data_IF_441666837409
#
_entry.id   IF_441666837409
#
_cell.length_a   1.000
_cell.length_b   1.000
_cell.length_c   1.000
_cell.angle_alpha   90.00
_cell.angle_beta   90.00
_cell.angle_gamma   90.00
#
_symmetry.space_group_name_H-M   'P 1'
#
loop_
_entity.id
_entity.type
_entity.pdbx_description
1 polymer ?
#
# COMPACT_ATOMS: atom_id res chain seq x y z
N UNK A 1 11.69 -0.50 -11.44
CA UNK A 1 11.79 0.92 -13.18
C UNK A 1 12.91 -0.10 -14.17
N UNK A 2 13.87 -0.57 -14.21
CA UNK A 2 14.87 -1.07 -14.67
C UNK A 2 14.40 -2.69 -14.95
N UNK A 3 13.56 -3.45 -14.17
CA UNK A 3 13.08 -4.58 -14.42
C UNK A 3 11.99 -4.64 -15.32
N UNK A 4 11.24 -3.68 -15.54
CA UNK A 4 9.94 -3.16 -16.17
C UNK A 4 10.82 -2.95 -17.75
N UNK A 5 11.66 -1.56 -18.05
CA UNK A 5 12.01 -1.42 -19.22
C UNK A 5 12.26 -2.38 -19.63
N UNK A 6 12.99 -3.43 -19.15
CA UNK A 6 13.39 -4.97 -20.00
C UNK A 6 12.58 -5.75 -20.33
N UNK A 7 11.48 -5.69 -19.16
CA UNK A 7 10.23 -5.98 -20.13
C UNK A 7 9.58 -5.55 -21.52
N UNK A 8 9.25 -4.45 -21.57
CA UNK A 8 8.87 -3.44 -22.31
C UNK A 8 9.72 -3.30 -23.91
N UNK A 9 11.12 -3.62 -23.53
CA UNK A 9 11.59 -3.70 -24.65
C UNK A 9 11.88 -4.84 -25.25
N UNK A 10 11.36 -6.41 -24.61
CA UNK A 10 10.67 -7.46 -25.19
C UNK A 10 9.36 -7.25 -26.07
N UNK A 11 8.57 -6.08 -25.46
CA UNK A 11 7.21 -6.03 -26.61
C UNK A 11 7.92 -5.21 -27.30
N UNK A 12 8.71 -4.15 -27.81
CA UNK A 12 8.20 -3.11 -28.39
C UNK A 12 9.85 -2.60 -28.39
N UNK A 13 11.45 -3.19 -29.17
CA UNK A 13 12.16 -3.22 -29.19
C UNK A 13 13.10 -1.77 -29.86
N UNK A 14 12.00 -1.09 -30.96
CA UNK A 14 12.01 -0.39 -31.48
C UNK A 14 11.86 1.02 -30.76
N UNK A 15 10.57 1.04 -29.78
CA UNK A 15 10.17 2.16 -29.14
C UNK A 15 11.12 2.32 -27.64
N UNK A 16 11.54 0.76 -27.20
CA UNK A 16 12.12 0.53 -25.77
C UNK A 16 13.63 0.25 -25.58
N UNK A 17 14.39 1.20 -26.36
CA UNK A 17 15.68 1.22 -26.79
C UNK A 17 16.97 1.76 -26.13
N UNK A 18 16.63 2.87 -25.43
CA UNK A 18 17.27 3.53 -24.65
C UNK A 18 16.58 3.72 -23.37
N UNK A 19 17.38 3.34 -22.47
CA UNK A 19 16.93 3.36 -20.85
C UNK A 19 16.91 4.80 -20.32
N UNK A 20 18.06 5.54 -20.74
CA UNK A 20 17.98 6.84 -19.89
C UNK A 20 16.87 8.08 -20.37
N UNK A 21 16.96 7.87 -21.72
CA UNK A 21 16.27 8.66 -22.78
C UNK A 21 14.19 8.15 -21.69
N UNK A 22 13.88 6.85 -21.65
CA UNK A 22 12.71 6.35 -21.05
C UNK A 22 13.09 6.93 -19.53
N UNK A 23 13.92 7.18 -18.68
CA UNK A 23 14.03 7.48 -17.72
C UNK A 23 13.82 8.73 -17.76
N UNK A 24 13.84 9.58 -18.35
CA UNK A 24 13.53 10.87 -18.43
C UNK A 24 12.38 11.45 -19.25
N UNK A 25 11.61 10.70 -20.04
CA UNK A 25 10.27 10.46 -20.39
C UNK A 25 9.44 10.16 -19.31
N UNK A 26 9.97 9.37 -18.66
CA UNK A 26 9.49 9.42 -17.10
C UNK A 26 9.10 10.59 -16.22
N UNK A 27 10.44 11.46 -15.87
CA UNK A 27 10.49 12.19 -15.36
C UNK A 27 9.28 13.42 -15.79
N UNK A 28 9.08 13.58 -17.02
CA UNK A 28 8.30 14.79 -17.61
C UNK A 28 6.82 14.36 -17.20
N UNK A 29 6.65 13.28 -16.99
CA UNK A 29 5.43 12.65 -17.00
C UNK A 29 4.93 12.77 -15.36
N UNK A 30 5.87 13.39 -14.61
CA UNK A 30 5.68 13.67 -13.50
C UNK A 30 4.53 15.06 -13.23
N UNK A 31 5.10 15.69 -13.27
CA UNK A 31 4.55 17.04 -13.55
C UNK A 31 2.88 17.17 -14.20
N UNK A 32 2.51 16.42 -15.01
CA UNK A 32 1.33 16.02 -15.59
C UNK A 32 0.35 15.00 -14.50
N UNK A 33 1.12 13.86 -13.93
CA UNK A 33 0.49 13.34 -12.75
C UNK A 33 -0.27 14.42 -11.70
N UNK A 34 1.40 15.26 -11.28
CA UNK A 34 0.96 16.22 -10.21
C UNK A 34 -0.61 16.96 -10.40
N UNK A 35 -0.90 17.44 -11.79
CA UNK A 35 -1.40 18.21 -12.65
C UNK A 35 -2.62 17.67 -12.75
N UNK A 36 -3.02 16.58 -12.51
CA UNK A 36 -4.18 15.30 -12.93
C UNK A 36 -4.68 15.41 -11.72
N UNK A 37 -3.84 14.86 -10.40
CA UNK A 37 -4.30 15.00 -9.63
C UNK A 37 -4.88 16.22 -8.63
N UNK A 38 -4.12 17.01 -8.84
CA UNK A 38 -4.98 18.93 -8.62
C UNK A 38 -6.06 18.96 -8.82
N UNK A 39 -6.94 18.95 -10.48
CA UNK A 39 -7.95 18.85 -11.10
C UNK A 39 -8.82 18.21 -10.04
N UNK A 40 -8.73 16.50 -10.16
CA UNK A 40 -9.49 15.67 -9.35
C UNK A 40 -9.67 16.06 -7.82
N UNK A 41 -8.53 16.76 -7.16
CA UNK A 41 -8.85 17.31 -5.91
C UNK A 41 -9.72 18.59 -5.54
N UNK A 42 -10.33 19.05 -6.37
CA UNK A 42 -10.89 20.25 -6.54
C UNK A 42 -10.53 21.12 -5.88
N UNK A 43 -9.63 22.04 -5.70
CA UNK A 43 -9.11 22.84 -4.59
C UNK A 43 -8.84 24.08 -6.07
N UNK A 44 -8.97 25.44 -5.51
CA UNK A 44 -8.56 26.47 -5.95
C UNK A 44 -7.15 26.27 -6.76
N UNK A 45 -6.98 26.37 -7.77
CA UNK A 45 -5.69 26.51 -8.26
C UNK A 45 -5.05 27.89 -8.28
N UNK A 46 -3.71 28.41 -7.72
CA UNK A 46 -2.81 29.34 -8.24
C UNK A 46 -2.23 29.80 -9.70
N UNK A 47 -2.79 30.77 -9.81
CA UNK A 47 -2.10 31.23 -11.08
C UNK A 47 -0.65 30.53 -11.68
N UNK A 48 0.59 30.36 -11.01
CA UNK A 48 1.33 28.91 -11.25
C UNK A 48 0.74 27.52 -11.73
N UNK A 49 0.08 27.42 -11.02
CA UNK A 49 -0.50 26.22 -11.38
C UNK A 49 -1.41 25.87 -12.52
N UNK A 50 -1.96 26.97 -12.75
CA UNK A 50 -2.49 27.19 -14.19
C UNK A 50 -1.18 27.84 -15.15
N UNK A 51 -0.60 28.25 -15.20
CA UNK A 51 0.54 28.62 -16.15
C UNK A 51 0.87 27.26 -16.44
N UNK A 52 1.42 26.25 -15.62
CA UNK A 52 2.08 24.80 -15.50
C UNK A 52 0.89 24.03 -16.72
N UNK A 53 -0.57 23.73 -16.18
CA UNK A 53 -1.28 23.44 -16.73
C UNK A 53 -1.10 23.82 -18.31
N UNK A 54 -1.44 25.35 -18.92
CA UNK A 54 -0.89 25.68 -19.90
C UNK A 54 0.02 24.81 -20.63
N UNK A 55 1.07 25.55 -20.12
CA UNK A 55 2.39 24.95 -21.28
C UNK A 55 2.14 23.46 -21.15
N UNK A 56 2.02 22.54 -20.23
CA UNK A 56 2.01 21.18 -20.28
C UNK A 56 0.85 20.48 -21.24
N UNK A 57 -0.41 21.82 -21.92
CA UNK A 57 -1.27 20.69 -22.60
C UNK A 57 -0.99 21.40 -24.15
N UNK A 58 -0.39 22.89 -24.18
CA UNK A 58 -0.14 23.37 -24.93
C UNK A 58 -1.03 23.38 -26.70
N UNK A 59 -1.02 24.85 -26.98
CA UNK A 59 -1.12 24.70 -28.40
C UNK A 59 -2.84 25.02 -28.37
N UNK A 60 -3.96 25.46 -27.53
CA UNK A 60 -4.94 25.32 -27.61
C UNK A 60 -5.42 26.40 -27.03
N UNK A 61 -6.96 27.13 -27.08
CA UNK A 61 -7.03 28.42 -26.35
C UNK A 61 -7.90 27.36 -24.88
N UNK A 62 -7.48 26.94 -24.44
CA UNK A 62 -7.63 26.25 -23.06
C UNK A 62 -8.25 27.37 -21.99
N UNK A 63 -7.50 29.10 -22.17
CA UNK A 63 -8.14 29.90 -21.36
C UNK A 63 -9.28 29.71 -20.31
N UNK A 64 -10.12 29.71 -21.44
CA UNK A 64 -11.95 29.28 -20.78
C UNK A 64 -12.04 28.58 -19.85
N UNK A 65 -11.68 26.97 -20.53
CA UNK A 65 -11.80 25.89 -20.01
C UNK A 65 -11.08 25.89 -18.24
N UNK A 66 -10.20 26.58 -18.38
CA UNK A 66 -9.14 26.65 -16.91
C UNK A 66 -10.09 27.47 -16.16
N UNK A 67 -10.32 28.53 -16.63
CA UNK A 67 -11.00 29.68 -15.74
C UNK A 67 -12.41 29.09 -15.25
N UNK A 68 -12.76 28.16 -16.11
CA UNK A 68 -14.56 27.37 -15.78
C UNK A 68 -13.67 26.53 -14.51
N UNK A 69 -13.02 25.57 -14.70
CA UNK A 69 -12.36 24.48 -14.09
C UNK A 69 -12.21 25.39 -12.38
N UNK A 70 -11.44 26.07 -12.41
CA UNK A 70 -11.09 27.09 -11.52
C UNK A 70 -12.47 28.18 -10.76
N UNK A 71 -13.15 27.93 -11.08
CA UNK A 71 -14.36 28.82 -10.79
C UNK A 71 -15.49 27.80 -9.55
N UNK A 72 -16.38 28.48 -9.05
CA UNK A 72 -17.41 27.74 -7.83
C UNK A 72 -18.45 27.39 -9.28
N UNK A 73 -18.60 27.82 -10.36
CA UNK A 73 -19.75 27.77 -11.20
C UNK A 73 -20.13 26.22 -11.59
N UNK A 74 -21.43 25.97 -12.04
CA UNK A 74 -21.89 25.08 -12.45
C UNK A 74 -21.20 24.87 -14.03
N UNK A 75 -20.70 23.56 -14.42
CA UNK A 75 -19.75 23.23 -15.29
C UNK A 75 -18.36 23.21 -14.71
N UNK A 76 -17.80 23.38 -13.85
CA UNK A 76 -16.60 23.12 -13.17
C UNK A 76 -15.99 22.11 -13.29
N UNK A 77 -16.85 21.01 -12.58
CA UNK A 77 -16.57 19.61 -12.34
C UNK A 77 -15.89 18.58 -14.14
N UNK A 78 -17.22 19.19 -15.05
CA UNK A 78 -16.97 18.72 -16.27
C UNK A 78 -15.60 19.16 -16.75
N UNK A 79 -15.73 20.98 -16.98
CA UNK A 79 -14.59 21.13 -17.28
C UNK A 79 -13.24 20.73 -16.89
N UNK A 80 -13.23 20.64 -15.20
CA UNK A 80 -11.93 19.60 -15.01
C UNK A 80 -12.00 18.18 -15.36
N UNK A 81 -12.81 17.35 -15.53
CA UNK A 81 -12.99 15.65 -16.31
C UNK A 81 -12.68 16.18 -18.05
N UNK A 82 -12.54 17.38 -18.45
CA UNK A 82 -12.27 17.77 -19.87
C UNK A 82 -10.89 18.03 -19.77
N UNK A 83 -10.29 18.74 -19.35
CA UNK A 83 -8.60 18.84 -18.54
C UNK A 83 -8.28 17.42 -18.56
N UNK A 84 -8.61 16.82 -17.77
CA UNK A 84 -7.56 15.80 -17.57
C UNK A 84 -7.74 14.73 -18.60
N UNK A 85 -9.25 14.77 -19.48
CA UNK A 85 -9.17 13.80 -20.32
C UNK A 85 -7.87 14.67 -21.62
N UNK A 86 -8.01 15.22 -21.70
CA UNK A 86 -6.60 15.98 -22.54
C UNK A 86 -5.41 15.59 -22.01
N UNK A 87 -5.13 16.27 -20.79
CA UNK A 87 -3.87 15.69 -20.58
C UNK A 87 -3.24 14.13 -20.32
N UNK A 88 -4.39 13.29 -20.48
CA UNK A 88 -4.11 11.56 -20.55
C UNK A 88 -4.30 11.71 -21.81
N UNK A 89 -4.53 12.05 -23.22
CA UNK A 89 -4.64 11.77 -24.33
C UNK A 89 -3.62 12.22 -24.94
N UNK A 90 -2.33 13.28 -24.57
CA UNK A 90 -1.18 14.06 -25.12
C UNK A 90 -0.34 13.17 -23.90
N UNK A 91 -0.40 12.88 -23.12
CA UNK A 91 0.47 12.33 -22.32
C UNK A 91 0.53 11.17 -21.72
N UNK A 92 -0.13 10.58 -22.45
CA UNK A 92 -0.93 8.74 -22.37
C UNK A 92 0.42 7.41 -22.18
N UNK A 93 0.81 7.64 -20.78
CA UNK A 93 1.24 6.34 -20.58
C UNK A 93 0.45 5.50 -20.59
N UNK A 94 -1.02 5.43 -20.37
CA UNK A 94 -1.94 4.15 -19.96
C UNK A 94 -2.16 3.57 -21.09
N UNK A 95 -1.74 3.83 -22.65
CA UNK A 95 -1.74 2.85 -23.67
C UNK A 95 -0.97 1.89 -23.57
N UNK A 96 0.30 1.95 -22.68
CA UNK A 96 1.40 1.33 -23.11
C UNK A 96 0.86 0.44 -21.64
N UNK A 97 0.67 1.02 -20.78
CA UNK A 97 1.26 0.44 -18.80
C UNK A 97 -0.02 1.07 -18.17
N UNK A 98 -0.90 0.19 -17.32
CA UNK A 98 -1.72 0.25 -16.29
C UNK A 98 -1.22 0.26 -14.76
N UNK A 99 -1.16 1.20 -14.33
CA UNK A 99 -0.57 0.74 -12.76
C UNK A 99 -1.94 1.58 -12.06
N UNK A 100 -2.71 0.38 -11.48
CA UNK A 100 -3.48 0.91 -10.15
C UNK A 100 -2.90 0.90 -8.97
N UNK A 101 -3.26 1.81 -8.34
CA UNK A 101 -2.76 1.60 -6.78
C UNK A 101 -4.40 1.31 -5.88
N UNK A 102 -4.08 1.06 -4.26
CA UNK A 102 -4.80 0.92 -3.73
C UNK A 102 -6.08 1.98 -3.45
N UNK A 103 -5.18 3.75 -3.40
CA UNK A 103 -5.59 4.79 -3.29
C UNK A 103 -6.34 5.10 -4.35
N UNK A 104 -6.25 4.75 -5.61
CA UNK A 104 -7.05 4.91 -6.37
C UNK A 104 -8.21 4.15 -7.11
N UNK A 105 -8.62 3.03 -6.35
CA UNK A 105 -9.52 1.80 -6.15
C UNK A 105 -10.41 2.16 -5.31
N UNK A 106 -11.13 2.48 -5.39
CA UNK A 106 -12.18 2.40 -4.47
C UNK A 106 -12.85 0.65 -4.21
N UNK A 107 -13.66 0.61 -3.30
CA UNK A 107 -14.34 -0.86 -2.38
C UNK A 107 -13.46 -1.75 -1.97
N UNK A 108 -12.55 -1.20 -1.28
CA UNK A 108 -11.27 -1.98 -0.50
C UNK A 108 -12.27 -1.97 0.75
N UNK A 109 -12.47 -2.90 1.91
CA UNK A 109 -12.77 -2.90 2.94
C UNK A 109 -12.38 -1.91 3.87
N UNK A 110 -12.59 -1.37 5.28
CA UNK A 110 -11.96 -0.55 6.07
C UNK A 110 -11.26 -1.74 7.01
N UNK A 111 -10.45 -1.71 7.80
CA UNK A 111 -9.74 -2.47 9.00
C UNK A 111 -10.12 -2.33 10.17
N UNK A 112 -10.47 -2.76 11.11
CA UNK A 112 -11.01 -1.80 12.77
C UNK A 112 -9.93 -3.57 13.53
N UNK A 113 -9.39 -2.92 14.07
CA UNK A 113 -8.32 -3.62 14.87
C UNK A 113 -8.86 -4.09 16.33
N UNK A 114 -8.98 -4.87 16.61
CA UNK A 114 -9.49 -5.42 18.32
C UNK A 114 -8.11 -6.38 18.86
N UNK A 115 -7.98 -5.26 19.83
CA UNK A 115 -6.63 -5.96 20.55
C UNK A 115 -6.76 -6.47 21.93
N UNK A 116 -6.06 -7.41 22.69
CA UNK A 116 -6.81 -8.57 23.48
C UNK A 116 -5.52 -8.36 24.47
N UNK A 117 -5.24 -7.72 26.02
CA UNK A 117 -4.71 -8.23 26.33
C UNK A 117 -4.36 -9.10 27.30
N UNK A 118 -3.52 -10.46 27.17
CA UNK A 118 -3.74 -11.72 27.84
C UNK A 118 -2.29 -11.59 29.45
N UNK A 119 -2.52 -12.27 30.11
CA UNK A 119 -1.08 -12.18 31.04
C UNK A 119 -0.39 -12.86 30.75
N UNK A 120 0.80 -13.34 30.66
CA UNK A 120 1.85 -14.08 29.93
C UNK A 120 2.00 -15.22 31.37
N UNK A 121 1.31 -16.98 31.00
CA UNK A 121 1.48 -17.99 32.15
C UNK A 121 2.96 -18.20 32.46
N UNK A 122 2.65 -18.29 33.99
CA UNK A 122 4.33 -18.55 34.57
C UNK A 122 4.85 -20.01 34.35
N UNK A 123 4.54 -20.66 33.40
CA UNK A 123 4.66 -22.06 32.55
C UNK A 123 5.51 -21.21 31.51
N UNK A 124 5.37 -20.18 30.58
CA UNK A 124 6.06 -19.77 29.70
C UNK A 124 7.07 -18.93 30.38
N UNK A 125 6.96 -18.24 31.10
CA UNK A 125 8.29 -17.52 31.92
C UNK A 125 9.36 -18.11 32.15
N UNK A 126 9.04 -19.57 33.04
CA UNK A 126 9.74 -20.55 33.21
C UNK A 126 10.74 -21.16 31.95
N UNK A 127 10.18 -21.41 31.03
CA UNK A 127 10.37 -21.88 29.51
C UNK A 127 11.64 -20.75 29.31
N UNK A 128 11.23 -19.65 28.56
CA UNK A 128 11.69 -18.06 28.50
C UNK A 128 13.15 -18.19 28.72
N UNK A 129 13.13 -18.76 30.49
CA UNK A 129 14.32 -18.33 31.24
C UNK A 129 15.39 -19.15 31.52
N UNK A 130 14.82 -20.86 31.02
CA UNK A 130 15.98 -21.78 30.54
C UNK A 130 16.26 -21.97 29.24
N UNK A 131 15.51 -21.40 28.28
CA UNK A 131 15.84 -21.00 26.86
C UNK A 131 17.24 -20.21 26.62
N UNK A 132 16.73 -19.04 27.42
CA UNK A 132 17.48 -18.14 27.78
C UNK A 132 19.02 -18.57 28.13
N UNK A 133 19.14 -19.38 28.94
CA UNK A 133 20.27 -20.08 29.61
C UNK A 133 21.05 -20.97 28.65
N UNK A 134 20.14 -21.60 28.14
CA UNK A 134 20.76 -23.12 26.93
C UNK A 134 20.95 -22.38 25.54
N UNK A 135 20.44 -20.72 24.97
CA UNK A 135 20.61 -20.44 24.23
C UNK A 135 21.70 -19.22 24.07
N UNK A 136 22.95 -19.70 24.82
CA UNK A 136 23.59 -18.38 25.49
C UNK A 136 24.87 -18.59 24.60
N UNK A 137 25.03 -19.27 23.88
CA UNK A 137 26.08 -19.13 22.33
C UNK A 137 24.75 -18.76 20.68
N UNK A 138 23.57 -18.76 20.63
CA UNK A 138 23.00 -18.36 19.50
C UNK A 138 22.66 -16.83 19.49
N UNK A 139 22.57 -16.15 18.29
CA UNK A 139 22.90 -14.70 17.64
C UNK A 139 21.71 -14.45 18.50
N UNK A 140 22.05 -12.73 18.47
CA UNK A 140 20.45 -12.11 19.00
C UNK A 140 19.74 -12.36 18.62
N UNK A 141 19.54 -12.54 16.99
CA UNK A 141 18.24 -12.88 15.90
C UNK A 141 18.04 -13.70 16.27
N UNK A 142 18.59 -15.10 16.25
CA UNK A 142 18.26 -16.19 16.92
C UNK A 142 17.39 -16.31 18.03
N UNK A 143 17.93 -15.98 19.13
CA UNK A 143 17.40 -15.69 20.10
C UNK A 143 15.95 -15.03 20.16
N UNK A 144 15.94 -13.97 19.37
CA UNK A 144 14.46 -13.36 19.30
C UNK A 144 13.52 -14.28 18.23
N UNK A 145 13.83 -14.45 17.44
CA UNK A 145 13.28 -15.76 16.51
C UNK A 145 12.76 -16.74 17.54
N UNK A 146 13.52 -17.66 18.57
CA UNK A 146 12.69 -18.17 19.38
C UNK A 146 11.58 -17.69 20.73
N UNK A 147 12.08 -16.69 20.71
CA UNK A 147 10.84 -15.90 21.96
C UNK A 147 9.80 -15.52 21.30
N UNK A 148 9.65 -15.67 19.80
CA UNK A 148 8.62 -15.26 18.75
C UNK A 148 7.19 -16.03 19.49
N UNK A 149 7.60 -17.73 19.15
CA UNK A 149 6.76 -18.96 19.59
C UNK A 149 7.09 -19.76 20.86
N UNK A 150 6.35 -19.15 22.30
CA UNK A 150 6.60 -19.76 23.31
C UNK A 150 6.09 -21.45 23.63
N UNK A 151 4.98 -21.55 22.60
CA UNK A 151 4.79 -22.99 22.71
C UNK A 151 5.65 -23.93 21.97
N UNK A 152 6.45 -23.25 21.10
CA UNK A 152 7.55 -24.18 20.47
C UNK A 152 8.57 -24.64 21.62
N UNK A 153 9.03 -23.70 22.56
CA UNK A 153 10.44 -23.90 23.98
C UNK A 153 9.54 -24.71 24.66
N UNK A 154 8.70 -24.70 24.99
CA UNK A 154 8.02 -25.50 25.69
C UNK A 154 7.78 -26.74 25.75
N UNK A 155 6.76 -26.73 24.02
CA UNK A 155 6.86 -28.43 23.82
C UNK A 155 8.70 -28.95 23.57
N UNK A 156 9.66 -28.03 23.39
CA UNK A 156 11.24 -28.67 23.34
C UNK A 156 11.75 -29.41 24.96
N UNK A 157 11.04 -28.40 26.29
CA UNK A 157 11.45 -29.03 27.19
C UNK A 157 10.87 -30.14 28.02
N UNK A 158 8.90 -30.51 27.99
CA UNK A 158 8.14 -30.99 28.61
C UNK A 158 7.78 -32.39 27.13
N UNK A 159 8.72 -32.14 25.75
CA UNK A 159 8.18 -33.54 25.38
C UNK A 159 6.93 -32.78 24.26
N UNK A 160 6.45 -34.11 23.61
CA UNK A 160 5.90 -34.03 22.10
C UNK A 160 4.26 -33.91 22.71
N UNK A 161 4.50 -34.73 23.75
CA UNK A 161 2.73 -34.39 24.97
C UNK A 161 2.46 -33.23 25.88
N UNK A 162 3.37 -32.26 25.92
CA UNK A 162 3.49 -30.78 26.29
C UNK A 162 2.06 -30.02 25.78
N UNK A 163 1.04 -30.30 26.89
CA UNK A 163 -0.27 -29.78 27.20
C UNK A 163 -0.27 -28.20 27.09
N UNK A 164 -0.06 -27.37 26.74
CA UNK A 164 0.78 -25.95 26.51
C UNK A 164 -0.63 -25.32 26.04
N UNK A 165 -1.80 -25.33 25.38
CA UNK A 165 -3.22 -25.45 25.42
C UNK A 165 -4.05 -25.44 26.14
N UNK A 166 -3.27 -26.01 28.00
CA UNK A 166 -4.59 -26.06 28.91
C UNK A 166 -4.59 -24.85 29.62
N UNK A 167 -2.74 -23.90 29.83
CA UNK A 167 -2.72 -22.80 30.30
C UNK A 167 -3.04 -21.80 29.58
N UNK A 168 -2.95 -21.74 28.54
CA UNK A 168 -2.70 -20.46 27.61
C UNK A 168 -3.79 -19.94 27.35
N UNK A 169 -4.67 -18.43 27.96
CA UNK A 169 -5.39 -17.78 28.32
C UNK A 169 -6.02 -17.73 26.65
N UNK A 170 -5.22 -17.74 25.70
CA UNK A 170 -5.27 -17.52 23.96
C UNK A 170 -6.30 -18.05 23.51
N UNK A 171 -6.47 -20.06 24.46
CA UNK A 171 -7.02 -20.55 24.47
C UNK A 171 -8.43 -20.98 24.52
N UNK A 172 -8.55 -20.20 25.94
CA UNK A 172 -9.99 -19.84 26.16
C UNK A 172 -10.38 -18.80 26.00
N UNK A 173 -9.61 -17.49 25.98
CA UNK A 173 -10.20 -16.73 25.08
C UNK A 173 -11.10 -17.05 23.46
N UNK A 174 -9.91 -17.67 22.82
CA UNK A 174 -10.67 -17.91 21.59
C UNK A 174 -11.44 -18.91 21.90
N UNK A 175 -12.36 -19.84 22.53
CA UNK A 175 -12.98 -20.65 22.61
C UNK A 175 -14.72 -19.73 23.14
N UNK A 176 -14.42 -19.09 23.65
CA UNK A 176 -15.60 -17.88 24.35
C UNK A 176 -15.74 -16.97 22.86
N UNK A 177 -14.79 -16.33 22.19
CA UNK A 177 -14.86 -15.91 21.19
C UNK A 177 -15.71 -16.49 20.03
N UNK A 178 -15.29 -17.89 19.95
CA UNK A 178 -15.90 -18.84 19.03
C UNK A 178 -17.47 -19.30 19.38
N UNK A 179 -17.56 -19.34 20.37
CA UNK A 179 -19.43 -20.11 20.82
C UNK A 179 -19.92 -18.58 20.85
N UNK A 180 -19.42 -17.64 21.41
CA UNK A 180 -20.57 -16.52 21.36
C UNK A 180 -20.53 -16.32 19.86
N UNK A 181 -19.70 -16.37 18.80
CA UNK A 181 -19.52 -15.71 17.43
C UNK A 181 -20.26 -17.18 16.55
N UNK A 182 -20.53 -18.16 16.98
CA UNK A 182 -20.51 -19.58 16.10
C UNK A 182 -21.26 -19.24 14.85
N UNK A 183 -22.40 -18.15 14.63
CA UNK A 183 -22.92 -17.89 13.12
C UNK A 183 -22.07 -16.90 12.20
N UNK A 184 -20.98 -16.13 12.32
CA UNK A 184 -19.90 -15.82 11.87
C UNK A 184 -18.63 -16.54 11.02
N UNK A 185 -18.84 -16.40 9.95
CA UNK A 185 -17.49 -16.63 9.29
C UNK A 185 -16.02 -15.86 10.04
N UNK A 186 -15.25 -16.57 11.08
CA UNK A 186 -14.10 -15.76 11.15
C UNK A 186 -12.94 -16.20 10.32
N UNK A 187 -12.70 -15.02 9.81
CA UNK A 187 -11.81 -15.32 8.33
C UNK A 187 -10.72 -14.33 8.81
#
# INVERSE_FOLDING_TARGET
MESHFARLRLLDPSRFHDFEQFVEEQKNYRPVADAVAMLLAGNKLSNEELNMLGDLIGEQDIEPLLQTANSDRDGAQNARQELVSMLMDRHGTSRVLFRNTRNGVKGFPKRELHTIKLPLPTQYQTAIKVSGIMGARKSAEDRARDMLYPEQIYQEFEGDSGTWWNFDPRVEWLMGHLTSTARRKCW
#
